data_IF_234317998158
#
_entry.id   IF_234317998158
#
_cell.length_a   1.000
_cell.length_b   1.000
_cell.length_c   1.000
_cell.angle_alpha   90.00
_cell.angle_beta   90.00
_cell.angle_gamma   90.00
#
_symmetry.space_group_name_H-M   'P 1'
#
loop_
_entity.id
_entity.type
_entity.pdbx_description
1 polymer ?
#
# COMPACT_ATOMS: atom_id res chain seq x y z
N UNK A 1 108.05 10.60 61.60
CA UNK A 1 107.05 9.20 61.86
C UNK A 1 105.81 10.00 61.16
N UNK A 2 105.20 11.14 62.37
CA UNK A 2 103.94 11.80 61.69
C UNK A 2 103.55 11.68 60.92
N UNK A 3 104.48 12.86 59.93
CA UNK A 3 104.18 13.46 59.03
C UNK A 3 104.74 12.63 57.52
N UNK A 4 105.15 11.41 57.88
CA UNK A 4 105.03 10.41 56.68
C UNK A 4 103.96 9.83 56.86
N UNK A 5 103.65 9.48 57.99
CA UNK A 5 101.94 8.52 58.14
C UNK A 5 100.80 9.83 57.16
N UNK A 6 101.06 10.96 57.47
CA UNK A 6 99.69 11.81 57.28
C UNK A 6 100.31 11.50 55.63
N UNK A 7 101.41 11.70 55.60
CA UNK A 7 101.62 12.23 53.51
C UNK A 7 101.03 10.84 53.04
N UNK A 8 101.38 9.60 53.15
CA UNK A 8 100.58 8.29 53.26
C UNK A 8 99.14 8.28 52.91
N UNK A 9 98.69 8.57 54.10
CA UNK A 9 97.37 8.80 53.97
C UNK A 9 96.45 9.85 53.10
N UNK A 10 97.30 10.91 52.47
CA UNK A 10 97.32 11.95 51.93
C UNK A 10 96.89 11.33 50.76
N UNK A 11 98.07 10.66 50.44
CA UNK A 11 98.56 9.76 48.90
C UNK A 11 97.58 9.03 48.94
N UNK A 12 96.68 7.99 49.64
CA UNK A 12 95.88 7.20 49.57
C UNK A 12 94.64 7.42 49.10
N UNK A 13 94.58 8.98 50.11
CA UNK A 13 93.13 9.55 49.62
C UNK A 13 93.18 10.15 48.18
N UNK A 14 94.14 10.99 47.62
CA UNK A 14 94.24 10.97 46.03
C UNK A 14 94.15 9.81 45.17
N UNK A 15 94.57 8.88 45.76
CA UNK A 15 94.41 7.38 44.65
C UNK A 15 93.05 7.36 44.57
N UNK A 16 92.12 7.42 45.71
CA UNK A 16 90.77 6.67 45.44
C UNK A 16 90.05 7.40 44.92
N UNK A 17 90.24 9.01 45.27
CA UNK A 17 89.28 10.28 44.19
C UNK A 17 90.09 10.15 43.08
N UNK A 18 91.24 9.91 42.85
CA UNK A 18 91.33 9.55 40.61
C UNK A 18 91.10 8.43 40.34
N UNK A 19 90.90 6.94 41.36
CA UNK A 19 90.29 6.12 41.10
C UNK A 19 88.67 6.46 40.35
N UNK A 20 88.02 7.34 41.64
CA UNK A 20 86.13 7.59 41.52
C UNK A 20 86.46 8.81 40.37
N UNK A 21 87.15 9.20 40.25
CA UNK A 21 87.34 10.28 38.66
C UNK A 21 87.42 9.80 37.62
N UNK A 22 87.74 7.97 37.62
CA UNK A 22 88.12 7.49 36.06
C UNK A 22 86.81 6.73 35.64
N UNK A 23 86.16 6.56 36.97
CA UNK A 23 85.20 5.48 36.43
C UNK A 23 83.99 6.39 36.33
N UNK A 24 83.80 7.77 37.18
CA UNK A 24 82.97 8.50 36.79
C UNK A 24 83.14 8.65 34.96
N UNK A 25 84.45 9.22 35.07
CA UNK A 25 84.25 9.81 33.42
C UNK A 25 84.61 8.70 32.54
N UNK A 26 84.63 7.38 32.82
CA UNK A 26 83.92 6.05 32.14
C UNK A 26 82.73 6.06 31.97
N UNK A 27 82.02 6.13 33.02
CA UNK A 27 80.29 6.46 33.06
C UNK A 27 79.68 7.15 32.12
N UNK A 28 80.24 8.32 32.26
CA UNK A 28 79.86 9.66 31.49
C UNK A 28 80.38 9.49 29.85
N UNK A 29 81.44 8.55 29.52
CA UNK A 29 81.95 8.45 27.79
C UNK A 29 80.76 7.60 27.50
N UNK A 30 80.76 6.80 28.35
CA UNK A 30 79.51 5.86 27.66
C UNK A 30 77.97 6.19 28.09
N UNK A 31 77.88 7.17 28.77
CA UNK A 31 76.36 7.47 28.42
C UNK A 31 76.55 8.69 27.56
N UNK A 32 77.67 9.09 26.99
CA UNK A 32 77.52 10.24 25.97
C UNK A 32 77.70 9.23 24.61
N UNK A 33 78.26 7.80 24.60
CA UNK A 33 77.88 7.27 23.43
C UNK A 33 76.50 6.57 23.57
N UNK A 34 76.27 6.53 23.72
CA UNK A 34 74.31 6.18 24.47
C UNK A 34 73.86 7.02 23.80
N UNK A 35 73.76 8.13 24.30
CA UNK A 35 73.10 9.44 23.85
C UNK A 35 73.51 10.04 22.57
N UNK A 36 74.81 9.61 21.97
CA UNK A 36 74.87 9.73 20.38
C UNK A 36 73.98 8.75 19.73
N UNK A 37 74.25 7.97 20.21
CA UNK A 37 73.43 6.29 19.02
C UNK A 37 71.61 7.02 19.49
N UNK A 38 71.17 7.37 20.36
CA UNK A 38 69.57 7.88 20.82
C UNK A 38 69.87 9.06 19.33
N UNK A 39 70.19 10.35 19.83
CA UNK A 39 70.09 11.21 18.37
C UNK A 39 70.61 10.88 17.46
N UNK A 40 71.33 10.27 16.78
CA UNK A 40 71.72 9.51 15.17
C UNK A 40 70.31 8.57 14.56
N UNK A 41 69.39 8.01 15.87
CA UNK A 41 68.66 6.99 15.39
C UNK A 41 67.35 8.30 15.12
N UNK A 42 67.24 9.52 16.21
CA UNK A 42 66.26 10.60 15.98
C UNK A 42 66.69 11.22 14.92
N UNK A 43 67.37 11.51 14.08
CA UNK A 43 68.25 12.34 13.33
C UNK A 43 66.79 13.08 12.32
N UNK A 44 65.95 12.03 12.43
CA UNK A 44 64.40 12.71 11.10
C UNK A 44 63.24 13.63 12.23
N UNK A 45 63.72 14.49 13.81
CA UNK A 45 63.07 14.53 14.14
C UNK A 45 64.02 15.90 14.92
N UNK A 46 64.04 17.20 14.31
CA UNK A 46 64.86 18.63 14.32
C UNK A 46 64.48 19.25 15.51
N UNK A 47 63.30 19.08 16.57
CA UNK A 47 62.47 19.56 17.64
C UNK A 47 63.06 18.81 18.89
N UNK A 48 63.58 17.69 18.58
CA UNK A 48 63.97 16.87 19.57
C UNK A 48 65.74 17.14 20.05
N UNK A 49 66.01 17.57 19.04
CA UNK A 49 67.74 18.33 19.23
C UNK A 49 68.02 19.42 19.81
N UNK A 50 66.77 20.34 19.80
CA UNK A 50 66.64 21.50 19.81
C UNK A 50 66.59 21.80 21.16
N UNK A 51 65.07 20.67 21.63
CA UNK A 51 64.78 20.56 22.87
C UNK A 51 66.55 19.87 24.02
N UNK A 52 66.64 18.74 23.47
CA UNK A 52 67.63 18.44 24.17
C UNK A 52 69.14 19.16 24.46
N UNK A 53 69.69 20.14 23.70
CA UNK A 53 70.40 21.09 23.39
C UNK A 53 70.00 22.66 24.68
N UNK A 54 68.70 22.83 24.57
CA UNK A 54 67.96 23.72 25.19
C UNK A 54 67.92 23.29 26.72
N UNK A 55 67.29 21.87 27.13
CA UNK A 55 67.24 21.79 28.37
C UNK A 55 68.16 21.02 29.39
N UNK A 56 69.24 20.38 28.72
CA UNK A 56 69.98 19.44 29.49
C UNK A 56 71.19 20.37 30.17
N UNK A 57 71.43 21.48 29.31
CA UNK A 57 72.39 22.84 29.89
C UNK A 57 71.91 22.96 31.12
N UNK A 58 70.51 23.48 31.22
CA UNK A 58 69.76 23.88 32.57
C UNK A 58 69.43 23.33 33.48
N UNK A 59 69.29 21.83 33.33
CA UNK A 59 68.80 21.26 34.89
C UNK A 59 70.24 20.11 35.66
N UNK A 60 69.89 20.08 36.64
CA UNK A 60 70.83 19.44 37.84
C UNK A 60 70.44 17.95 37.53
N UNK A 61 71.48 16.87 37.67
CA UNK A 61 71.51 15.60 37.65
C UNK A 61 70.07 14.63 38.35
N UNK A 62 69.78 15.36 39.18
CA UNK A 62 68.57 15.03 39.91
C UNK A 62 67.37 15.41 39.66
N UNK A 63 66.88 16.66 38.83
CA UNK A 63 65.64 17.55 38.13
C UNK A 63 66.03 16.40 36.76
N UNK A 64 67.11 15.88 35.75
CA UNK A 64 66.70 15.17 34.89
C UNK A 64 66.42 13.38 34.99
N UNK A 65 66.90 13.10 36.10
CA UNK A 65 66.57 11.40 36.80
C UNK A 65 64.89 11.80 37.58
N UNK A 66 64.59 12.89 37.86
CA UNK A 66 63.14 12.95 38.66
C UNK A 66 62.01 13.11 36.69
N UNK A 67 62.87 14.05 35.75
CA UNK A 67 61.83 13.98 34.35
C UNK A 67 61.61 12.72 33.57
N UNK A 68 63.01 11.77 33.43
CA UNK A 68 62.98 10.52 33.45
C UNK A 68 62.26 9.58 33.79
N UNK A 69 62.23 9.50 35.15
CA UNK A 69 61.37 8.63 35.83
C UNK A 69 59.61 8.94 35.86
N UNK A 70 59.14 10.20 35.49
CA UNK A 70 57.87 10.69 35.28
C UNK A 70 57.57 10.52 33.64
N UNK A 71 58.40 10.81 32.86
CA UNK A 71 58.07 10.46 31.37
C UNK A 71 58.03 8.66 31.36
N UNK A 72 58.91 7.71 31.99
CA UNK A 72 59.04 6.69 32.13
C UNK A 72 56.73 6.24 32.64
N UNK A 73 56.65 6.98 34.34
CA UNK A 73 55.87 6.41 34.54
C UNK A 73 54.42 6.60 33.62
N UNK A 74 54.56 8.07 32.71
CA UNK A 74 53.68 8.70 31.46
C UNK A 74 53.73 7.25 30.92
N UNK A 75 54.59 7.16 30.03
CA UNK A 75 54.90 6.07 29.35
C UNK A 75 54.22 4.21 29.53
N UNK A 76 54.42 4.06 30.70
CA UNK A 76 53.82 3.01 31.46
C UNK A 76 52.26 3.20 31.39
N UNK A 77 51.58 4.27 31.64
CA UNK A 77 50.41 4.17 31.65
C UNK A 77 49.72 4.52 30.38
N UNK A 78 50.25 4.91 29.74
CA UNK A 78 49.91 5.30 28.18
C UNK A 78 50.06 3.84 27.80
N UNK A 79 50.96 2.98 27.63
CA UNK A 79 50.95 1.68 27.19
C UNK A 79 49.72 1.02 27.50
N UNK A 80 49.40 0.91 29.30
CA UNK A 80 48.73 0.06 29.45
C UNK A 80 46.81 0.49 28.99
N UNK A 81 46.73 1.22 29.17
CA UNK A 81 45.60 2.66 28.24
C UNK A 81 45.66 1.70 27.10
N UNK A 82 46.70 2.26 25.84
CA UNK A 82 46.36 2.04 24.83
C UNK A 82 46.46 0.79 23.93
N UNK A 83 46.79 -0.09 24.25
CA UNK A 83 46.40 -1.44 24.14
C UNK A 83 44.95 -1.89 24.52
N UNK A 84 44.61 -1.66 25.29
CA UNK A 84 43.05 -1.56 25.67
C UNK A 84 42.57 -0.83 24.59
N UNK A 85 42.56 0.17 24.22
CA UNK A 85 41.81 1.19 23.24
C UNK A 85 42.04 0.43 22.13
N UNK A 86 43.05 0.44 21.53
CA UNK A 86 43.15 -0.37 19.96
C UNK A 86 42.98 -1.59 19.77
N UNK A 87 42.54 -2.75 21.16
CA UNK A 87 41.51 -3.42 20.84
C UNK A 87 40.24 -2.91 20.87
N UNK A 88 39.76 -2.45 21.34
CA UNK A 88 38.24 -1.76 21.53
C UNK A 88 37.63 -1.40 20.21
N UNK A 89 38.15 -0.46 19.82
CA UNK A 89 39.02 0.71 18.54
C UNK A 89 38.75 -0.80 17.07
N UNK A 90 39.32 -1.73 17.24
CA UNK A 90 39.28 -2.85 16.22
C UNK A 90 38.38 -3.74 16.29
N UNK A 91 37.69 -3.87 17.71
CA UNK A 91 36.79 -5.10 17.59
C UNK A 91 34.99 -3.71 17.28
N UNK A 92 35.36 -2.90 17.39
CA UNK A 92 34.37 -1.59 16.98
C UNK A 92 34.29 -1.91 15.22
N UNK A 93 35.58 -1.69 15.15
CA UNK A 93 35.71 -1.58 13.81
C UNK A 93 35.33 -2.97 12.55
N UNK A 94 35.39 -4.36 13.52
CA UNK A 94 34.66 -5.33 12.96
C UNK A 94 33.94 -5.26 13.04
N UNK A 95 32.97 -4.73 13.89
CA UNK A 95 31.69 -4.63 14.50
C UNK A 95 30.77 -3.96 13.29
N UNK A 96 31.53 -2.64 12.99
CA UNK A 96 31.03 -1.29 12.17
C UNK A 96 30.89 -2.46 10.60
N UNK A 97 32.28 -2.90 10.43
CA UNK A 97 32.18 -4.08 8.73
C UNK A 97 31.23 -4.99 8.70
N UNK A 98 31.19 -5.60 9.68
CA UNK A 98 29.68 -6.59 9.76
C UNK A 98 28.53 -6.12 9.78
N UNK A 99 28.24 -4.93 10.38
CA UNK A 99 27.02 -3.89 9.88
C UNK A 99 26.67 -3.43 8.63
N UNK A 100 27.93 -3.04 7.87
CA UNK A 100 27.80 -2.28 6.48
C UNK A 100 27.50 -3.60 5.77
N UNK A 101 28.05 -4.44 5.85
CA UNK A 101 27.85 -6.24 5.20
C UNK A 101 26.65 -6.50 5.50
N UNK A 102 25.95 -6.04 6.41
CA UNK A 102 23.91 -6.98 6.48
C UNK A 102 23.27 -5.55 5.63
N UNK A 103 24.15 -4.48 5.81
CA UNK A 103 23.24 -3.07 5.63
C UNK A 103 22.82 -3.59 4.17
N UNK A 104 24.26 -3.21 3.61
CA UNK A 104 24.57 -3.53 1.50
C UNK A 104 23.43 -5.28 1.41
N UNK A 105 23.09 -5.91 2.25
CA UNK A 105 22.50 -7.48 2.13
C UNK A 105 21.46 -7.43 2.11
N UNK A 106 21.11 -6.16 2.89
CA UNK A 106 19.30 -5.92 3.01
C UNK A 106 19.04 -4.67 2.18
N UNK A 107 19.53 -3.93 1.55
CA UNK A 107 19.49 -2.88 0.50
C UNK A 107 19.16 -3.32 -1.12
N UNK A 108 20.30 -4.55 -0.96
CA UNK A 108 20.38 -5.43 -2.24
C UNK A 108 18.44 -5.82 -2.75
N UNK A 109 18.48 -6.83 -0.95
CA UNK A 109 17.39 -7.56 -0.94
C UNK A 109 15.94 -6.48 -0.98
N UNK A 110 15.81 -5.74 -0.97
CA UNK A 110 14.55 -4.51 -0.56
C UNK A 110 15.18 -4.14 -2.85
N UNK A 111 16.03 -3.62 -2.97
CA UNK A 111 15.79 -3.72 -4.31
C UNK A 111 15.20 -4.60 -5.13
N UNK A 112 15.59 -5.93 -4.59
CA UNK A 112 15.11 -6.68 -5.74
C UNK A 112 13.42 -7.32 -5.36
N UNK A 113 13.04 -7.18 -4.24
CA UNK A 113 11.52 -6.70 -3.82
C UNK A 113 10.77 -5.69 -4.65
N UNK A 114 11.60 -4.49 -4.60
CA UNK A 114 10.76 -3.43 -5.18
C UNK A 114 10.73 -4.12 -6.54
N UNK A 115 11.90 -4.22 -7.31
CA UNK A 115 11.42 -4.67 -8.62
C UNK A 115 10.60 -5.93 -9.16
N UNK A 116 10.84 -6.82 -7.95
CA UNK A 116 9.61 -7.51 -8.52
C UNK A 116 8.24 -7.47 -7.97
N UNK A 117 8.12 -6.13 -7.46
CA UNK A 117 6.81 -5.87 -6.98
C UNK A 117 5.99 -4.71 -8.31
N UNK A 118 7.45 -4.11 -8.81
CA UNK A 118 7.22 -3.27 -9.73
C UNK A 118 6.21 -4.34 -10.80
N UNK A 119 7.37 -5.48 -11.20
CA UNK A 119 7.02 -6.37 -12.25
C UNK A 119 5.50 -6.77 -12.14
N UNK A 120 5.19 -7.49 -11.66
CA UNK A 120 3.97 -7.54 -11.01
C UNK A 120 2.52 -6.60 -11.06
N UNK A 121 3.24 -5.82 -10.34
CA UNK A 121 2.39 -4.98 -10.43
C UNK A 121 1.96 -3.85 -12.14
N UNK A 122 2.77 -4.08 -12.84
CA UNK A 122 3.13 -3.60 -14.28
C UNK A 122 2.12 -4.34 -15.40
N UNK A 123 1.93 -5.84 -14.66
CA UNK A 123 1.03 -7.01 -15.66
C UNK A 123 -0.58 -6.62 -14.36
N UNK A 124 -0.96 -6.62 -13.20
CA UNK A 124 -2.47 -6.56 -12.81
C UNK A 124 -3.18 -4.63 -13.01
N UNK A 125 -1.96 -4.15 -12.43
CA UNK A 125 -2.65 -2.92 -12.14
C UNK A 125 -3.09 -2.30 -13.94
N UNK A 126 -3.02 -2.49 -15.24
CA UNK A 126 -3.63 -2.05 -16.46
C UNK A 126 -4.90 -3.48 -15.96
N UNK A 127 -4.91 -4.59 -15.64
CA UNK A 127 -5.69 -5.36 -15.83
C UNK A 127 -6.84 -4.81 -14.81
N UNK A 128 -6.67 -4.02 -13.94
CA UNK A 128 -7.53 -3.70 -12.62
C UNK A 128 -7.80 -2.29 -13.35
N UNK A 129 -7.50 -1.77 -14.02
CA UNK A 129 -7.80 -0.30 -14.48
C UNK A 129 -8.88 -0.86 -15.65
N UNK A 130 -8.50 -1.39 -16.58
CA UNK A 130 -9.58 -1.88 -17.35
C UNK A 130 -10.41 -2.29 -17.02
N UNK A 131 -10.65 -3.60 -16.21
CA UNK A 131 -11.75 -3.89 -15.22
C UNK A 131 -12.40 -2.98 -14.85
N UNK A 132 -12.44 -1.72 -13.91
CA UNK A 132 -13.01 -0.95 -13.22
C UNK A 132 -13.46 0.35 -14.32
N UNK A 133 -12.13 0.24 -15.34
CA UNK A 133 -12.90 1.77 -16.46
C UNK A 133 -14.59 0.61 -16.58
N UNK A 134 -14.48 -0.79 -17.25
CA UNK A 134 -15.42 -1.64 -18.29
C UNK A 134 -16.97 -1.43 -16.67
N UNK A 135 -16.43 -1.22 -15.49
CA UNK A 135 -17.75 -1.21 -14.16
C UNK A 135 -18.04 0.15 -14.49
N UNK A 136 -17.01 1.08 -14.52
CA UNK A 136 -17.84 2.25 -14.78
C UNK A 136 -18.65 3.10 -16.45
N UNK A 137 -18.04 2.27 -17.08
CA UNK A 137 -18.95 2.83 -18.09
C UNK A 137 -20.46 2.09 -18.48
N UNK A 138 -20.73 0.50 -17.91
CA UNK A 138 -21.79 0.44 -17.67
C UNK A 138 -22.63 1.08 -16.36
N UNK A 139 -21.86 1.70 -15.47
CA UNK A 139 -22.41 2.57 -14.55
C UNK A 139 -23.07 3.09 -14.80
N UNK A 140 -22.24 4.53 -15.64
CA UNK A 140 -22.32 5.38 -16.23
C UNK A 140 -23.26 5.55 -17.41
N UNK A 141 -23.34 4.53 -18.07
CA UNK A 141 -24.50 4.07 -19.22
C UNK A 141 -26.02 3.97 -18.35
N UNK A 142 -26.45 3.50 -17.47
CA UNK A 142 -27.19 2.84 -16.25
C UNK A 142 -27.59 4.35 -15.66
N UNK A 143 -26.87 5.28 -15.41
CA UNK A 143 -26.90 6.56 -15.02
C UNK A 143 -27.71 7.72 -15.59
N UNK A 144 -27.13 7.81 -17.29
CA UNK A 144 -27.48 8.15 -17.96
C UNK A 144 -28.79 8.27 -18.67
N UNK A 145 -29.07 6.80 -18.78
CA UNK A 145 -30.65 6.28 -18.94
C UNK A 145 -31.65 6.74 -18.05
N UNK A 146 -31.39 7.58 -16.43
CA UNK A 146 -32.08 8.00 -16.09
C UNK A 146 -31.88 9.11 -16.13
N UNK A 147 -31.01 10.14 -16.69
CA UNK A 147 -31.12 11.93 -16.58
C UNK A 147 -29.78 12.40 -15.50
N UNK A 148 -28.72 11.27 -14.96
CA UNK A 148 -27.83 11.38 -13.66
C UNK A 148 -26.66 11.64 -13.93
N UNK A 149 -25.56 11.73 -13.58
CA UNK A 149 -24.09 10.89 -14.32
C UNK A 149 -23.98 10.13 -12.99
N UNK A 150 -23.02 9.09 -12.91
CA UNK A 150 -22.02 8.09 -12.14
C UNK A 150 -20.98 7.67 -12.79
N UNK A 151 -20.01 7.24 -11.91
CA UNK A 151 -18.54 7.08 -12.52
C UNK A 151 -17.92 6.62 -11.31
N UNK A 152 -17.19 5.14 -11.73
CA UNK A 152 -16.49 4.04 -10.31
C UNK A 152 -14.99 4.55 -10.71
N UNK A 153 -14.39 4.51 -9.60
CA UNK A 153 -12.79 4.78 -9.86
C UNK A 153 -12.19 4.31 -9.02
N UNK A 154 -10.82 3.52 -8.93
CA UNK A 154 -9.92 3.29 -8.02
C UNK A 154 -9.32 4.41 -7.74
N UNK A 155 -9.46 4.93 -5.88
CA UNK A 155 -8.80 5.72 -5.61
C UNK A 155 -7.50 5.05 -4.78
N UNK A 156 -6.33 4.97 -5.60
CA UNK A 156 -4.80 4.66 -5.51
C UNK A 156 -4.12 5.72 -4.38
N UNK A 157 -4.03 5.30 -3.04
CA UNK A 157 -3.09 6.09 -2.39
C UNK A 157 -2.00 5.77 -2.19
N UNK A 158 -1.16 6.52 -2.60
CA UNK A 158 0.17 6.46 -2.33
C UNK A 158 1.23 6.93 -1.32
N UNK A 159 2.19 6.68 -0.91
CA UNK A 159 2.87 7.11 0.31
C UNK A 159 3.73 7.87 -0.14
N UNK A 160 3.47 9.18 0.71
CA UNK A 160 4.15 10.75 0.07
C UNK A 160 5.66 10.31 0.36
N UNK A 161 6.79 10.64 -0.68
CA UNK A 161 8.18 10.53 -0.74
C UNK A 161 8.55 10.73 0.24
N UNK A 162 9.33 9.63 0.46
CA UNK A 162 10.42 9.47 2.02
C UNK A 162 11.12 10.55 1.74
N UNK A 163 11.92 10.64 3.10
CA UNK A 163 12.88 11.90 3.49
C UNK A 163 14.16 12.57 2.24
N UNK A 164 14.45 11.14 1.74
CA UNK A 164 15.36 11.34 0.97
C UNK A 164 15.32 11.22 -0.62
N UNK A 165 13.31 11.75 -1.15
CA UNK A 165 13.55 11.91 -2.18
C UNK A 165 12.98 10.28 -2.91
N UNK A 166 13.04 8.95 -1.88
CA UNK A 166 12.64 8.16 -2.36
C UNK A 166 11.05 7.97 -2.90
N UNK A 167 10.29 6.89 -3.87
CA UNK A 167 9.65 6.96 -4.67
C UNK A 167 8.12 6.10 -2.92
N UNK A 168 7.47 6.90 -2.41
CA UNK A 168 6.31 6.50 -1.58
C UNK A 168 5.95 5.16 -2.18
N UNK A 169 5.70 4.56 -0.93
CA UNK A 169 5.70 2.94 -1.11
C UNK A 169 3.60 2.86 -1.33
N UNK A 170 3.65 1.99 -2.45
CA UNK A 170 2.31 1.40 -2.37
C UNK A 170 1.45 0.59 -1.63
N UNK A 171 1.03 1.01 -0.72
CA UNK A 171 0.11 0.38 0.28
C UNK A 171 -1.32 0.26 -0.40
N UNK A 172 -1.22 -1.13 -0.65
CA UNK A 172 -2.77 -1.74 -1.47
C UNK A 172 -3.61 -1.97 -0.90
N UNK A 173 -3.28 -1.79 0.57
CA UNK A 173 -4.77 -1.97 1.38
C UNK A 173 -5.51 -0.90 1.80
N UNK A 174 -4.68 0.11 1.32
CA UNK A 174 -5.81 1.69 1.25
C UNK A 174 -6.25 1.65 0.28
N UNK A 175 -6.06 0.89 -0.81
CA UNK A 175 -6.71 1.26 -2.34
C UNK A 175 -8.13 0.63 -2.15
N UNK A 176 -8.96 1.58 -2.35
CA UNK A 176 -10.27 1.56 -2.20
C UNK A 176 -11.27 1.74 -3.78
N UNK A 177 -12.37 1.16 -3.80
CA UNK A 177 -12.91 1.96 -5.23
C UNK A 177 -13.98 3.10 -4.43
N UNK A 178 -14.27 3.92 -5.41
CA UNK A 178 -14.77 5.45 -5.07
C UNK A 178 -15.98 5.14 -6.56
N UNK A 179 -17.16 5.47 -5.85
CA UNK A 179 -18.38 5.38 -6.52
C UNK A 179 -18.68 6.75 -6.18
N UNK A 180 -18.52 7.43 -7.65
CA UNK A 180 -19.35 8.73 -7.64
C UNK A 180 -20.82 8.77 -8.31
N UNK A 181 -21.34 9.83 -7.79
CA UNK A 181 -22.96 10.09 -8.65
C UNK A 181 -23.34 11.22 -8.28
N UNK A 182 -23.94 11.58 -9.15
CA UNK A 182 -24.52 13.36 -9.47
C UNK A 182 -26.29 12.91 -10.05
N UNK A 183 -26.98 13.05 -8.64
CA UNK A 183 -28.60 13.16 -9.82
C UNK A 183 -29.58 15.06 -9.81
N UNK A 184 -28.74 15.58 -9.93
CA UNK A 184 -29.25 16.66 -10.15
C UNK A 184 -28.23 17.35 -10.88
N UNK A 185 -28.24 18.31 -11.96
CA UNK A 185 -27.77 18.22 -12.74
C UNK A 185 -27.05 19.71 -12.79
N UNK A 186 -27.52 20.50 -11.68
CA UNK A 186 -26.31 21.79 -10.91
C UNK A 186 -25.22 20.97 -9.68
N UNK A 187 -25.33 19.93 -9.86
CA UNK A 187 -24.38 19.58 -8.79
C UNK A 187 -23.14 18.98 -9.51
N UNK A 188 -22.26 18.87 -8.58
CA UNK A 188 -20.82 18.11 -9.04
C UNK A 188 -20.75 16.47 -8.75
N UNK A 189 -20.18 15.68 -9.69
CA UNK A 189 -20.13 14.43 -8.88
C UNK A 189 -19.39 14.69 -7.68
N UNK A 190 -20.29 13.79 -6.51
CA UNK A 190 -19.80 13.62 -5.43
C UNK A 190 -19.50 12.47 -5.09
N UNK A 191 -18.79 11.19 -3.96
CA UNK A 191 -18.60 10.33 -3.32
C UNK A 191 -20.36 10.11 -2.90
N UNK A 192 -20.23 8.95 -2.98
CA UNK A 192 -21.35 8.10 -2.40
C UNK A 192 -21.64 7.89 -1.13
N UNK A 193 -22.20 8.81 0.04
CA UNK A 193 -22.20 8.90 0.99
C UNK A 193 -23.49 9.10 1.75
N UNK A 194 -23.02 8.32 2.99
CA UNK A 194 -24.55 8.69 4.13
C UNK A 194 -25.07 9.74 3.73
N UNK A 195 -24.58 10.96 4.25
CA UNK A 195 -24.99 12.23 4.09
C UNK A 195 -25.29 13.02 3.08
N UNK A 196 -25.19 12.53 2.05
CA UNK A 196 -25.61 13.60 0.90
C UNK A 196 -26.53 13.30 0.29
N UNK A 197 -26.55 11.75 0.00
CA UNK A 197 -27.75 11.21 -0.99
C UNK A 197 -29.01 10.54 -0.17
N UNK A 198 -29.92 10.89 -0.33
CA UNK A 198 -31.24 9.96 -0.23
C UNK A 198 -31.14 8.71 -0.11
N UNK A 199 -32.21 7.56 1.14
CA UNK A 199 -32.36 6.68 1.07
C UNK A 199 -32.00 6.15 -0.51
N UNK A 200 -33.15 6.35 -1.34
CA UNK A 200 -33.53 6.26 -2.51
C UNK A 200 -32.12 6.35 -3.30
N UNK A 201 -32.25 7.43 -3.31
CA UNK A 201 -30.75 7.54 -4.35
C UNK A 201 -29.19 6.65 -4.19
N UNK A 202 -29.22 6.36 -2.97
CA UNK A 202 -28.04 5.47 -2.32
C UNK A 202 -28.85 3.67 -2.79
N UNK A 203 -29.72 3.60 -3.01
CA UNK A 203 -30.26 2.56 -2.92
C UNK A 203 -30.40 1.87 -4.66
N UNK A 204 -30.17 3.03 -5.54
CA UNK A 204 -30.36 3.16 -6.76
C UNK A 204 -29.37 3.14 -7.14
N UNK A 205 -28.09 3.47 -6.45
CA UNK A 205 -26.68 3.66 -6.92
C UNK A 205 -26.07 2.13 -6.61
N UNK A 206 -26.32 1.77 -5.37
CA UNK A 206 -26.30 0.22 -5.16
C UNK A 206 -26.49 -0.58 -5.96
N UNK A 207 -27.43 -0.71 -6.60
CA UNK A 207 -28.45 -1.58 -7.48
C UNK A 207 -27.69 -1.16 -9.04
N UNK A 208 -27.40 0.08 -9.16
CA UNK A 208 -26.90 -0.05 -10.93
C UNK A 208 -25.13 -0.47 -10.55
N UNK A 209 -24.68 -0.44 -9.44
CA UNK A 209 -23.27 -0.69 -9.26
C UNK A 209 -23.08 -2.67 -9.58
N UNK A 210 -24.21 -2.85 -8.68
CA UNK A 210 -24.34 -4.44 -8.90
C UNK A 210 -24.70 -4.59 -9.81
N UNK A 211 -25.58 -3.91 -10.81
CA UNK A 211 -25.72 -4.73 -12.41
C UNK A 211 -24.43 -4.08 -13.40
N UNK A 212 -23.60 -3.78 -12.78
CA UNK A 212 -22.53 -3.62 -13.77
C UNK A 212 -21.36 -4.34 -13.06
N UNK A 213 -21.46 -4.77 -11.87
CA UNK A 213 -20.79 -6.06 -11.71
C UNK A 213 -21.03 -7.11 -12.32
N UNK A 214 -22.43 -7.00 -12.40
CA UNK A 214 -23.10 -8.90 -12.90
C UNK A 214 -22.58 -8.49 -14.67
N UNK A 215 -22.51 -7.72 -15.17
CA UNK A 215 -22.07 -7.55 -16.09
C UNK A 215 -20.29 -8.37 -16.52
N UNK A 216 -19.67 -8.09 -15.71
CA UNK A 216 -18.25 -9.08 -15.56
C UNK A 216 -18.06 -10.49 -15.85
N UNK A 217 -19.31 -11.02 -14.93
CA UNK A 217 -19.92 -12.13 -14.74
C UNK A 217 -20.32 -13.27 -16.17
N UNK A 218 -19.98 -14.01 -16.27
CA UNK A 218 -20.58 -14.77 -17.67
C UNK A 218 -21.55 -15.71 -17.22
N UNK A 219 -22.73 -15.93 -16.36
CA UNK A 219 -23.49 -16.55 -15.20
C UNK A 219 -24.61 -16.58 -16.56
N UNK A 220 -24.99 -18.52 -16.66
CA UNK A 220 -26.10 -18.56 -17.26
C UNK A 220 -27.67 -17.83 -16.82
N UNK A 221 -27.80 -17.75 -15.38
CA UNK A 221 -29.13 -16.95 -15.31
C UNK A 221 -28.76 -16.29 -13.71
N UNK A 222 -29.67 -15.23 -13.57
CA UNK A 222 -29.33 -14.56 -12.25
C UNK A 222 -30.69 -14.50 -11.40
N UNK A 223 -30.76 -14.84 -10.12
CA UNK A 223 -31.70 -14.45 -9.36
C UNK A 223 -31.83 -13.20 -8.80
N UNK A 224 -32.64 -12.47 -9.02
CA UNK A 224 -32.52 -11.39 -8.08
C UNK A 224 -33.93 -11.47 -7.14
N UNK A 225 -33.78 -11.01 -5.73
CA UNK A 225 -35.18 -10.69 -4.75
C UNK A 225 -35.03 -9.68 -4.29
N UNK A 226 -35.99 -9.54 -4.20
CA UNK A 226 -36.81 -7.97 -3.09
C UNK A 226 -35.77 -6.87 -3.35
N UNK A 227 -35.58 -6.84 -4.64
CA UNK A 227 -34.44 -5.69 -4.94
C UNK A 227 -34.55 -4.45 -5.15
N UNK A 228 -36.28 -4.43 -4.80
CA UNK A 228 -37.34 -2.99 -5.31
C UNK A 228 -37.86 -2.90 -3.66
N UNK A 229 -37.62 -3.73 -2.45
CA UNK A 229 -37.48 -3.72 -1.24
C UNK A 229 -37.07 -1.67 -0.43
N UNK A 230 -37.76 -0.89 -0.15
CA UNK A 230 -37.42 0.32 0.58
C UNK A 230 -37.29 1.66 -0.18
N UNK A 231 -37.47 0.85 -1.65
CA UNK A 231 -37.45 2.25 -2.51
C UNK A 231 -38.38 2.64 -2.78
N UNK A 232 -38.63 4.52 -3.10
CA UNK A 232 -39.66 4.94 -3.68
C UNK A 232 -40.49 4.38 -5.06
N UNK A 233 -42.00 4.82 -5.24
CA UNK A 233 -42.12 3.99 -6.80
C UNK A 233 -41.65 4.35 -7.94
N UNK A 234 -40.96 5.63 -7.67
CA UNK A 234 -40.10 6.13 -9.44
C UNK A 234 -39.11 5.71 -9.53
N UNK A 235 -38.08 5.23 -8.46
CA UNK A 235 -37.06 4.79 -8.35
C UNK A 235 -37.08 3.57 -8.56
N UNK A 236 -37.94 2.70 -8.03
CA UNK A 236 -38.04 1.40 -8.13
C UNK A 236 -38.81 0.74 -9.74
N UNK A 237 -39.29 2.01 -10.45
CA UNK A 237 -39.89 1.76 -12.08
C UNK A 237 -38.64 1.68 -12.68
N UNK A 238 -37.38 2.84 -12.81
CA UNK A 238 -36.37 2.78 -12.91
C UNK A 238 -35.36 1.66 -12.93
N UNK A 239 -35.49 1.13 -11.88
CA UNK A 239 -34.34 0.14 -11.46
C UNK A 239 -35.37 -1.38 -12.34
N UNK A 240 -36.28 -1.64 -12.30
CA UNK A 240 -37.24 -2.47 -12.98
C UNK A 240 -36.57 -2.28 -14.63
N UNK A 241 -37.17 -1.12 -15.15
CA UNK A 241 -36.60 -1.11 -16.80
C UNK A 241 -35.77 -1.19 -17.19
N UNK A 242 -34.40 -0.77 -16.15
CA UNK A 242 -33.21 -1.24 -15.78
C UNK A 242 -32.69 -2.36 -16.36
N UNK A 243 -33.48 -3.43 -15.19
CA UNK A 243 -33.04 -4.24 -15.35
C UNK A 243 -33.76 -5.03 -16.66
N UNK A 244 -34.94 -4.88 -16.95
CA UNK A 244 -35.75 -5.34 -18.58
C UNK A 244 -34.57 -5.40 -19.96
N UNK A 245 -34.42 -4.10 -19.59
CA UNK A 245 -33.43 -3.41 -20.88
C UNK A 245 -32.37 -4.61 -21.22
N UNK A 246 -31.20 -5.10 -19.92
CA UNK A 246 -30.38 -5.60 -19.92
C UNK A 246 -30.90 -6.93 -20.13
N UNK A 247 -31.95 -7.69 -19.40
CA UNK A 247 -31.84 -9.10 -19.71
C UNK A 247 -32.28 -9.55 -21.11
N UNK A 248 -33.34 -8.60 -21.87
CA UNK A 248 -33.90 -8.28 -22.98
C UNK A 248 -32.98 -7.58 -23.93
N UNK A 249 -31.95 -7.56 -24.10
CA UNK A 249 -31.16 -6.92 -24.77
C UNK A 249 -30.62 -8.24 -25.84
N UNK A 250 -30.95 -7.58 -27.55
CA UNK A 250 -30.45 -8.44 -28.38
C UNK A 250 -28.77 -8.78 -27.79
N UNK A 251 -28.54 -10.42 -28.20
CA UNK A 251 -27.13 -10.76 -28.28
C UNK A 251 -26.57 -10.07 -29.54
N UNK A 252 -26.06 -9.03 -29.26
CA UNK A 252 -25.00 -9.08 -30.61
C UNK A 252 -24.02 -9.79 -30.84
N UNK A 253 -24.27 -10.48 -31.45
CA UNK A 253 -22.90 -11.27 -32.32
C UNK A 253 -22.34 -10.57 -33.21
N UNK A 254 -21.67 -9.90 -32.28
CA UNK A 254 -20.38 -8.76 -32.58
C UNK A 254 -19.06 -9.61 -32.68
N UNK A 255 -18.08 -9.62 -33.92
CA UNK A 255 -17.41 -10.48 -34.10
C UNK A 255 -16.33 -9.07 -33.20
N UNK A 256 -16.68 -8.92 -32.03
CA UNK A 256 -15.38 -8.51 -31.02
C UNK A 256 -14.57 -9.74 -30.20
N UNK A 257 -13.41 -10.01 -29.94
CA UNK A 257 -12.45 -10.99 -29.35
C UNK A 257 -13.39 -11.51 -28.16
N UNK A 258 -12.77 -12.28 -28.12
CA UNK A 258 -13.50 -13.52 -27.04
C UNK A 258 -13.77 -13.19 -25.96
N UNK A 259 -12.72 -12.06 -25.64
CA UNK A 259 -13.08 -11.35 -24.16
C UNK A 259 -14.44 -10.48 -24.12
N UNK A 260 -14.82 -9.56 -25.41
CA UNK A 260 -15.80 -8.65 -25.36
C UNK A 260 -16.95 -9.15 -25.14
N UNK A 261 -17.14 -11.07 -25.37
CA UNK A 261 -18.83 -11.57 -25.20
C UNK A 261 -19.19 -11.96 -24.04
N UNK A 262 -18.33 -11.27 -22.83
CA UNK A 262 -18.85 -11.84 -21.54
C UNK A 262 -19.57 -10.43 -20.63
N UNK A 263 -20.57 -10.63 -20.90
CA UNK A 263 -21.70 -10.15 -20.06
C UNK A 263 -22.76 -9.13 -20.62
N UNK A 264 -22.56 -8.84 -22.08
CA UNK A 264 -24.29 -8.05 -22.78
C UNK A 264 -25.33 -9.53 -23.30
N UNK A 265 -26.23 -9.46 -22.68
CA UNK A 265 -27.28 -10.14 -23.39
C UNK A 265 -26.99 -11.68 -23.21
N UNK A 266 -28.21 -12.32 -22.52
CA UNK A 266 -27.85 -14.13 -22.78
C UNK A 266 -28.37 -14.36 -21.30
N UNK A 267 -27.67 -13.80 -20.67
CA UNK A 267 -28.46 -14.34 -19.07
C UNK A 267 -30.04 -14.27 -18.67
N UNK A 268 -30.55 -15.72 -18.40
CA UNK A 268 -31.90 -15.37 -17.71
C UNK A 268 -32.28 -14.64 -16.35
N UNK A 269 -32.88 -14.17 -16.40
CA UNK A 269 -32.97 -13.22 -15.19
C UNK A 269 -34.69 -13.73 -14.43
N UNK A 270 -34.52 -14.06 -13.66
CA UNK A 270 -35.31 -14.32 -12.27
C UNK A 270 -35.45 -13.43 -11.26
N UNK A 271 -36.30 -12.59 -11.67
CA UNK A 271 -37.11 -11.26 -10.61
C UNK A 271 -38.06 -11.75 -9.61
N UNK A 272 -37.81 -11.62 -8.61
CA UNK A 272 -38.72 -12.00 -6.93
C UNK A 272 -39.01 -11.30 -6.81
N UNK A 273 -40.72 -10.31 -6.60
CA UNK A 273 -41.27 -9.32 -5.98
C UNK A 273 -42.58 -9.64 -5.66
N UNK A 274 -42.37 -9.33 -3.65
CA UNK A 274 -44.06 -9.40 -3.28
C UNK A 274 -45.08 -8.07 -3.90
N UNK A 275 -44.60 -7.18 -4.71
CA UNK A 275 -45.18 -5.91 -5.24
C UNK A 275 -45.46 -6.35 -6.61
N UNK A 276 -46.91 -5.86 -7.11
CA UNK A 276 -47.60 -5.79 -8.27
C UNK A 276 -47.57 -4.38 -8.60
N UNK A 277 -46.32 -3.89 -8.89
CA UNK A 277 -46.52 -2.62 -9.63
C UNK A 277 -47.12 -2.16 -10.99
N UNK A 278 -48.04 -0.91 -10.75
CA UNK A 278 -48.30 -0.38 -11.80
C UNK A 278 -47.51 0.29 -12.68
N UNK A 279 -47.74 -0.04 -14.46
CA UNK A 279 -47.00 0.77 -15.10
C UNK A 279 -45.34 0.60 -14.96
N UNK A 280 -45.23 -0.91 -14.89
CA UNK A 280 -43.89 -1.37 -15.59
C UNK A 280 -43.78 -1.37 -16.59
N UNK A 281 -42.71 -1.89 -17.16
CA UNK A 281 -42.34 -1.79 -18.52
C UNK A 281 -42.15 -3.52 -18.71
N UNK A 282 -42.91 -3.69 -20.08
CA UNK A 282 -42.85 -5.58 -20.34
C UNK A 282 -42.49 -5.32 -21.66
N UNK A 283 -41.29 -6.01 -22.23
CA UNK A 283 -40.59 -6.53 -23.12
C UNK A 283 -40.98 -7.73 -23.36
N UNK A 284 -41.24 -8.48 -24.79
CA UNK A 284 -41.27 -9.42 -25.69
C UNK A 284 -40.14 -10.40 -25.39
N UNK A 285 -40.72 -11.02 -24.84
CA UNK A 285 -39.60 -12.43 -23.89
C UNK A 285 -39.85 -12.61 -22.44
N UNK A 286 -40.30 -11.42 -22.05
CA UNK A 286 -40.51 -11.21 -20.75
C UNK A 286 -41.66 -12.54 -19.94
N UNK A 287 -41.67 -13.66 -19.18
CA UNK A 287 -42.42 -14.24 -18.29
C UNK A 287 -42.75 -13.81 -16.89
N UNK A 288 -44.39 -13.41 -17.10
CA UNK A 288 -44.56 -13.14 -15.74
C UNK A 288 -45.32 -14.33 -14.60
N UNK A 289 -44.75 -14.87 -13.76
CA UNK A 289 -45.63 -15.50 -12.64
C UNK A 289 -45.89 -14.88 -11.86
N UNK A 290 -47.18 -15.17 -11.70
CA UNK A 290 -48.18 -14.31 -10.62
C UNK A 290 -48.01 -15.73 -9.54
N UNK A 291 -48.26 -15.93 -8.55
CA UNK A 291 -48.44 -16.46 -7.17
C UNK A 291 -49.53 -16.27 -6.67
N UNK A 292 -50.57 -17.09 -6.19
CA UNK A 292 -51.94 -16.02 -5.63
C UNK A 292 -51.96 -17.53 -4.73
N UNK A 293 -52.11 -16.87 -3.18
CA UNK A 293 -51.97 -18.04 -1.98
C UNK A 293 -53.52 -17.29 -1.40
N UNK A 294 -54.55 -18.42 -0.89
CA UNK A 294 -55.67 -17.65 -0.17
C UNK A 294 -56.46 -19.54 -0.34
N UNK A 295 -57.61 -19.25 0.63
CA UNK A 295 -58.46 -19.96 0.91
C UNK A 295 -59.69 -19.76 -0.38
N UNK A 296 -59.33 -18.63 -1.19
CA UNK A 296 -60.39 -18.86 -2.22
C UNK A 296 -59.96 -19.20 -3.63
N UNK A 297 -58.19 -19.94 -3.51
CA UNK A 297 -57.82 -19.90 -5.01
C UNK A 297 -59.07 -21.01 -5.88
N UNK A 298 -59.06 -20.76 -7.31
CA UNK A 298 -59.72 -21.45 -8.02
C UNK A 298 -58.78 -23.18 -7.97
N UNK A 299 -59.72 -24.16 -7.75
CA UNK A 299 -58.99 -25.14 -8.42
C UNK A 299 -58.56 -25.96 -10.06
N UNK A 300 -58.60 -24.28 -10.58
CA UNK A 300 -58.07 -24.18 -12.22
C UNK A 300 -57.75 -22.76 -12.16
N UNK A 301 -56.47 -22.82 -12.47
CA UNK A 301 -55.83 -21.19 -13.00
C UNK A 301 -56.01 -20.59 -14.04
N UNK A 302 -56.49 -21.85 -14.91
CA UNK A 302 -56.98 -21.25 -15.87
C UNK A 302 -58.24 -20.35 -16.16
N UNK A 303 -58.88 -20.96 -15.43
CA UNK A 303 -59.98 -20.33 -15.36
C UNK A 303 -60.07 -18.38 -13.98
N UNK A 304 -58.96 -18.08 -14.08
CA UNK A 304 -58.66 -16.95 -13.58
C UNK A 304 -58.55 -15.64 -14.62
N UNK A 305 -59.79 -14.90 -14.58
CA UNK A 305 -60.03 -13.72 -15.69
C UNK A 305 -59.28 -12.67 -14.98
N UNK A 306 -58.30 -12.53 -14.99
CA UNK A 306 -57.01 -11.26 -14.85
C UNK A 306 -57.66 -10.04 -15.06
N UNK A 307 -58.26 -10.03 -16.53
CA UNK A 307 -59.20 -8.92 -17.05
C UNK A 307 -60.04 -8.18 -16.33
N UNK A 308 -60.55 -9.66 -15.76
CA UNK A 308 -62.03 -8.72 -15.00
C UNK A 308 -61.67 -8.80 -13.14
N UNK A 309 -60.03 -9.06 -13.01
CA UNK A 309 -59.68 -8.82 -11.61
C UNK A 309 -59.37 -7.41 -11.27
N UNK A 310 -58.56 -6.89 -12.96
CA UNK A 310 -57.83 -5.40 -13.18
C UNK A 310 -59.20 -4.57 -12.54
N UNK A 311 -59.68 -5.36 -13.14
CA UNK A 311 -61.20 -4.06 -13.53
C UNK A 311 -62.05 -4.36 -12.14
N UNK A 312 -61.61 -5.17 -11.83
CA UNK A 312 -62.46 -5.25 -9.87
C UNK A 312 -61.83 -4.44 -9.02
N UNK A 313 -60.55 -4.35 -8.95
CA UNK A 313 -59.07 -3.32 -8.23
C UNK A 313 -59.52 -1.98 -8.61
N UNK A 314 -59.92 -2.09 -9.99
CA UNK A 314 -59.71 -0.49 -10.46
C UNK A 314 -60.78 0.06 -10.12
N UNK A 315 -62.44 -0.57 -9.79
CA UNK A 315 -63.39 -0.32 -8.98
C UNK A 315 -63.35 0.17 -8.16
N UNK A 316 -62.67 -0.88 -6.89
CA UNK A 316 -62.73 -0.68 -5.47
C UNK A 316 -61.88 0.32 -5.32
N UNK A 317 -60.33 0.60 -6.17
CA UNK A 317 -59.43 1.67 -5.91
C UNK A 317 -60.08 3.25 -6.24
N UNK A 318 -61.03 3.15 -7.08
CA UNK A 318 -61.84 4.09 -7.42
C UNK A 318 -61.08 4.51 -9.15
N UNK A 319 -60.55 4.15 -9.41
CA UNK A 319 -60.03 4.48 -10.42
C UNK A 319 -60.89 4.36 -12.06
N UNK A 320 -60.79 5.55 -12.89
CA UNK A 320 -61.42 5.44 -14.28
C UNK A 320 -61.68 3.87 -14.97
N UNK A 321 -62.51 3.89 -15.48
CA UNK A 321 -62.56 2.69 -16.35
C UNK A 321 -61.62 2.71 -17.56
N UNK A 322 -61.08 1.99 -17.86
CA UNK A 322 -60.30 2.04 -19.09
C UNK A 322 -60.91 2.50 -20.26
N UNK A 323 -60.58 3.16 -21.08
CA UNK A 323 -61.15 3.67 -22.41
C UNK A 323 -61.05 2.61 -23.54
N UNK A 324 -61.92 1.62 -23.69
CA UNK A 324 -61.41 0.70 -24.54
C UNK A 324 -61.26 1.94 -25.94
N UNK A 325 -59.81 2.02 -26.54
CA UNK A 325 -59.72 2.28 -27.61
C UNK A 325 -60.70 2.41 -28.67
N UNK A 326 -60.99 2.27 -29.93
CA UNK A 326 -61.95 1.75 -30.80
C UNK A 326 -61.33 0.59 -31.47
N UNK A 327 -62.37 -0.42 -31.22
CA UNK A 327 -61.81 -1.70 -31.45
C UNK A 327 -61.06 -2.00 -32.84
N UNK A 328 -59.51 -2.26 -33.56
CA UNK A 328 -59.23 -3.05 -34.44
C UNK A 328 -60.39 -4.34 -34.76
N UNK A 329 -61.35 -3.87 -35.48
CA UNK A 329 -62.09 -4.85 -36.60
C UNK A 329 -60.97 -6.06 -36.28
N UNK A 330 -61.42 -7.30 -35.92
CA UNK A 330 -61.03 -8.35 -35.96
C UNK A 330 -61.46 -8.81 -37.65
N UNK A 331 -60.86 -9.04 -38.42
CA UNK A 331 -60.84 -9.64 -39.66
C UNK A 331 -61.07 -11.19 -39.60
N UNK A 332 -62.44 -11.74 -40.49
CA UNK A 332 -63.02 -12.72 -40.04
C UNK A 332 -61.74 -13.57 -41.30
N UNK A 333 -61.18 -14.18 -40.54
CA UNK A 333 -60.29 -15.57 -41.13
C UNK A 333 -59.58 -16.36 -40.14
N UNK A 334 -60.05 -16.97 -39.39
CA UNK A 334 -59.83 -17.81 -38.47
C UNK A 334 -58.86 -18.82 -38.43
N UNK A 335 -57.97 -17.82 -37.47
CA UNK A 335 -56.59 -18.47 -37.04
C UNK A 335 -56.82 -18.16 -35.77
N UNK A 336 -57.34 -18.76 -34.47
CA UNK A 336 -57.18 -18.43 -32.82
C UNK A 336 -55.42 -18.75 -32.57
N UNK A 337 -54.89 -17.58 -32.64
CA UNK A 337 -53.66 -17.88 -32.20
C UNK A 337 -53.58 -17.93 -30.70
N UNK A 338 -53.85 -18.84 -30.26
CA UNK A 338 -53.11 -19.32 -28.87
C UNK A 338 -52.23 -19.18 -28.61
N UNK A 339 -52.68 -17.37 -27.71
CA UNK A 339 -51.04 -17.28 -26.60
C UNK A 339 -51.35 -18.12 -25.42
N UNK A 340 -50.59 -19.27 -25.90
CA UNK A 340 -50.27 -19.85 -24.60
C UNK A 340 -49.38 -19.74 -23.41
N UNK A 341 -50.48 -18.92 -22.52
CA UNK A 341 -49.42 -18.76 -21.36
C UNK A 341 -49.29 -20.05 -20.40
N UNK A 342 -47.96 -20.27 -20.53
CA UNK A 342 -47.78 -21.78 -20.51
C UNK A 342 -47.72 -21.70 -18.36
N UNK A 343 -48.68 -21.73 -17.45
CA UNK A 343 -48.23 -22.03 -16.36
C UNK A 343 -47.82 -24.08 -16.37
N UNK A 344 -46.93 -24.04 -15.92
CA UNK A 344 -46.89 -25.32 -15.31
C UNK A 344 -46.55 -25.21 -13.58
N UNK A 345 -47.07 -26.45 -13.42
CA UNK A 345 -47.57 -26.85 -11.69
C UNK A 345 -46.18 -26.66 -11.50
#
# INVERSE_FOLDING_TARGET
VEVRDTLEAKQAQVKEVVLELREASARGRKLGEEAAKVMQASSNQPDLKELLETHIKTLTTDELEADIDSEKARLELTHESSAGLIKEFEDRQRTIDKLREKLSGYENKLADYEHAINEIRGEWEPRLDALVQRISDAFSDSFARIGCAGQVSVDKVEDPPGPNGEPGGSDFNQWSIQIQVRFREHENLSILDSHRQSGGERAVSTIFYLMALQSLSASPFRVVDEINQGMDPKNERMVHERMVDIACAPRTAAGGSEDDVIGAGGSQYFLITPKLLSGLVYKPGMKVLCIVSGEHMPSDYNLIDFGRAVETMRKVSGLPARNKGPGRAIDHDGREGRGRVGLRA
#
